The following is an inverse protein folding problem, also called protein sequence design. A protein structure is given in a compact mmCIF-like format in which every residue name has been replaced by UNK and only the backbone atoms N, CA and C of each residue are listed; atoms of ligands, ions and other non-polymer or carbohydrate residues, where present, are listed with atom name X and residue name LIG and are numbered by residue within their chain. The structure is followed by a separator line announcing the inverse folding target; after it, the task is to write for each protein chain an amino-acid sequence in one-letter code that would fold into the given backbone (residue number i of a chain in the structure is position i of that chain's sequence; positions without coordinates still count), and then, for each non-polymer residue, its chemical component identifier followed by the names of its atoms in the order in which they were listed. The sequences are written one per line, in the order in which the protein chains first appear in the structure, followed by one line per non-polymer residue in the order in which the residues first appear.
data_IF_147254721761
#
_entry.id   IF_147254721761
#
_cell.length_a   1.000
_cell.length_b   1.000
_cell.length_c   1.000
_cell.angle_alpha   90.00
_cell.angle_beta   90.00
_cell.angle_gamma   90.00
#
_symmetry.space_group_name_H-M   'P 1'
#
loop_
_entity.id
_entity.type
_entity.pdbx_description
1 polymer ?
#
# COMPACT_ATOMS: atom_id res chain seq x y z
N UNK A 1 15.45 2.02 8.36
CA UNK A 1 13.55 2.41 8.16
C UNK A 1 13.00 1.09 7.69
N UNK A 2 11.99 0.99 8.16
CA UNK A 2 11.46 -0.11 8.02
C UNK A 2 10.01 0.48 6.46
N UNK A 3 9.64 -0.21 5.89
CA UNK A 3 8.65 -0.35 4.70
C UNK A 3 7.53 -1.49 5.13
N UNK A 4 6.52 -1.00 4.95
CA UNK A 4 5.29 -1.95 4.20
C UNK A 4 4.94 -1.81 3.06
N UNK A 5 4.56 -2.58 2.04
CA UNK A 5 4.99 -2.04 0.98
C UNK A 5 3.45 -3.37 0.08
N UNK A 6 2.44 -2.60 -0.06
CA UNK A 6 1.58 -3.00 -0.95
C UNK A 6 1.42 -3.50 -1.88
N UNK A 7 1.22 -3.98 -2.87
CA UNK A 7 1.65 -4.09 -4.81
C UNK A 7 0.28 -4.51 -5.08
N UNK A 8 -0.15 -4.13 -5.91
CA UNK A 8 -1.87 -4.23 -6.16
C UNK A 8 -1.70 -4.81 -7.98
N UNK A 9 -2.13 -5.99 -8.26
CA UNK A 9 -2.43 -6.26 -9.36
C UNK A 9 -3.06 -5.53 -10.52
N UNK A 10 -3.75 -5.68 -11.90
CA UNK A 10 -4.60 -4.61 -12.39
C UNK A 10 -6.19 -5.38 -12.06
N UNK A 11 -6.52 -4.61 -11.37
CA UNK A 11 -8.13 -4.33 -11.19
C UNK A 11 -9.14 -4.44 -12.47
N UNK A 12 -9.87 -5.33 -12.39
CA UNK A 12 -11.37 -5.20 -13.65
C UNK A 12 -11.78 -3.75 -14.04
N UNK A 13 -11.98 -3.09 -12.85
CA UNK A 13 -12.55 -1.88 -12.64
C UNK A 13 -11.50 -0.76 -11.96
N UNK A 14 -10.31 0.04 -12.84
CA UNK A 14 -9.33 0.58 -12.37
C UNK A 14 -9.82 2.16 -11.91
N UNK A 15 -11.38 2.26 -12.34
CA UNK A 15 -12.11 3.73 -12.17
C UNK A 15 -12.15 3.79 -10.71
N UNK A 16 -13.25 2.66 -10.50
CA UNK A 16 -13.70 2.35 -9.37
C UNK A 16 -12.85 1.97 -8.07
N UNK A 17 -11.26 1.18 -8.22
CA UNK A 17 -10.56 1.05 -7.92
C UNK A 17 -9.65 2.37 -7.12
N UNK A 18 -9.53 2.97 -8.32
CA UNK A 18 -8.71 4.43 -7.73
C UNK A 18 -9.67 5.24 -7.00
N UNK A 19 -11.01 5.29 -7.39
CA UNK A 19 -11.59 5.94 -6.32
C UNK A 19 -12.16 5.94 -4.88
N UNK A 20 -11.68 4.07 -4.96
CA UNK A 20 -11.81 3.65 -3.41
C UNK A 20 -10.35 3.78 -2.67
N UNK A 21 -9.35 3.58 -3.48
CA UNK A 21 -7.99 3.75 -3.21
C UNK A 21 -7.88 5.48 -2.69
N UNK A 22 -7.97 6.30 -3.41
CA UNK A 22 -7.35 7.81 -3.45
C UNK A 22 -8.32 8.71 -2.23
N UNK A 23 -9.73 8.03 -2.38
CA UNK A 23 -10.77 8.75 -1.70
C UNK A 23 -10.85 7.89 -0.05
N UNK A 24 -10.73 6.78 0.23
CA UNK A 24 -11.34 5.87 1.35
C UNK A 24 -10.30 5.23 1.86
N UNK A 25 -8.88 4.40 1.27
CA UNK A 25 -8.26 3.43 1.55
C UNK A 25 -6.89 4.20 2.12
N UNK A 26 -6.45 5.15 1.36
CA UNK A 26 -5.37 5.92 1.61
C UNK A 26 -5.27 6.63 2.97
N UNK A 27 -6.59 7.97 2.64
CA UNK A 27 -6.60 8.07 4.14
C UNK A 27 -6.89 7.87 5.36
N UNK A 28 -7.36 6.33 5.04
CA UNK A 28 -6.82 5.47 6.48
C UNK A 28 -5.94 5.12 6.60
N UNK A 29 -4.99 4.86 5.61
CA UNK A 29 -3.70 4.23 5.56
C UNK A 29 -2.63 5.33 6.43
N UNK A 30 -3.36 6.76 5.81
CA UNK A 30 -2.15 7.76 6.49
C UNK A 30 -2.69 7.96 8.02
N UNK A 31 -3.72 7.28 8.57
CA UNK A 31 -3.59 7.88 10.14
C UNK A 31 -2.98 6.93 10.85
N UNK A 32 -2.24 5.80 10.03
CA UNK A 32 -1.46 4.95 11.48
C UNK A 32 -0.31 5.77 12.12
N UNK A 33 -0.63 5.43 13.92
CA UNK A 33 0.43 6.04 14.25
C UNK A 33 1.95 5.74 14.01
N UNK A 34 2.55 6.88 13.82
CA UNK A 34 4.43 6.62 13.26
C UNK A 34 4.61 6.55 11.96
N UNK A 35 3.69 6.74 11.00
CA UNK A 35 4.08 6.55 9.64
C UNK A 35 4.60 8.03 9.37
N UNK A 36 5.62 7.42 9.12
CA UNK A 36 6.56 9.01 8.18
C UNK A 36 6.40 9.25 7.27
N UNK A 37 6.09 8.43 6.44
CA UNK A 37 5.66 8.84 4.30
C UNK A 37 5.09 7.49 4.11
N UNK A 38 4.19 8.24 3.06
CA UNK A 38 3.57 7.14 2.05
C UNK A 38 3.78 7.95 0.62
N UNK A 39 4.45 7.09 -0.04
CA UNK A 39 4.49 6.54 -1.16
C UNK A 39 3.57 5.97 -2.31
N UNK A 40 2.74 6.38 -3.24
CA UNK A 40 1.72 5.45 -4.30
C UNK A 40 2.49 5.77 -5.72
N UNK A 41 2.80 4.88 -5.97
CA UNK A 41 3.18 5.13 -7.15
C UNK A 41 2.32 4.22 -8.51
N UNK A 42 1.61 4.63 -9.58
CA UNK A 42 1.07 4.05 -10.55
C UNK A 42 1.88 3.31 -11.43
N UNK A 43 2.22 2.25 -12.04
CA UNK A 43 2.34 1.23 -12.89
C UNK A 43 1.98 1.40 -14.46
N UNK A 44 2.54 2.28 -15.19
CA UNK A 44 2.28 2.54 -16.48
C UNK A 44 2.24 1.75 -17.63
N UNK A 45 3.54 0.61 -17.02
CA UNK A 45 3.91 -0.31 -18.13
C UNK A 45 4.79 -1.28 -17.71
N UNK A 46 5.29 -1.81 -18.74
CA UNK A 46 7.16 -2.37 -18.64
C UNK A 46 7.79 -1.48 -19.79
N UNK A 47 9.42 -1.91 -19.48
CA UNK A 47 10.07 -1.18 -20.39
C UNK A 47 10.16 -1.57 -21.30
N UNK A 48 10.17 -2.94 -22.20
CA UNK A 48 9.79 -3.62 -23.33
C UNK A 48 8.48 -3.13 -23.99
N UNK A 49 7.77 -2.23 -23.31
CA UNK A 49 6.29 -2.10 -23.90
C UNK A 49 4.92 -2.89 -23.24
N UNK A 50 3.51 -2.74 -23.55
CA UNK A 50 2.70 -3.09 -22.66
C UNK A 50 2.18 -2.96 -21.34
N UNK A 51 0.91 -3.50 -21.14
CA UNK A 51 0.83 -3.77 -19.70
C UNK A 51 1.73 -4.24 -18.68
N UNK A 52 1.73 -4.00 -17.55
CA UNK A 52 2.58 -4.52 -16.66
C UNK A 52 1.47 -5.57 -15.59
N UNK A 53 2.04 -6.38 -15.14
CA UNK A 53 1.09 -7.48 -14.14
C UNK A 53 0.43 -6.54 -12.76
N UNK A 54 0.89 -5.31 -12.81
CA UNK A 54 0.89 -4.62 -11.36
C UNK A 54 0.43 -2.94 -11.39
N UNK A 55 -0.75 -2.79 -10.73
CA UNK A 55 -0.98 -1.34 -11.72
C UNK A 55 -0.73 -0.37 -10.65
N UNK A 56 -0.67 -0.55 -9.20
CA UNK A 56 -0.48 0.38 -8.17
C UNK A 56 0.96 -0.45 -7.24
N UNK A 57 1.40 0.81 -6.79
CA UNK A 57 2.60 0.56 -5.60
C UNK A 57 2.22 1.16 -4.54
N UNK A 58 1.79 0.86 -3.05
CA UNK A 58 1.98 1.77 -1.57
C UNK A 58 3.47 1.30 -1.16
N UNK A 59 3.75 2.30 -0.81
CA UNK A 59 5.29 2.00 -0.01
C UNK A 59 5.16 3.48 1.64
N UNK A 60 4.57 2.23 2.86
CA UNK A 60 5.07 3.12 4.08
C UNK A 60 5.68 2.88 4.45
N UNK A 61 6.33 4.23 4.92
CA UNK A 61 7.77 4.36 5.67
C UNK A 61 7.65 4.27 7.27
N UNK A 62 8.46 4.06 8.18
CA UNK A 62 8.13 3.72 9.68
C UNK A 62 9.80 3.31 9.66
N UNK A 63 9.89 4.18 11.14
CA UNK A 63 11.52 4.51 11.53
C UNK A 63 12.13 3.34 11.96
N UNK A 64 11.09 2.34 12.35
CA UNK A 64 12.12 0.51 12.65
C UNK A 64 11.09 -0.22 12.86
N UNK A 65 10.95 -1.35 12.88
CA UNK A 65 10.04 -2.83 12.91
C UNK A 65 9.10 -2.40 14.20
N UNK A 66 9.59 -1.76 15.47
CA UNK A 66 8.62 -1.62 16.52
C UNK A 66 7.40 -0.84 16.25
N UNK A 67 7.64 0.68 15.46
CA UNK A 67 7.20 1.46 14.69
C UNK A 67 5.69 0.66 14.16
N UNK A 68 6.31 0.13 13.28
CA UNK A 68 5.27 -0.68 12.37
C UNK A 68 4.77 -1.48 12.59
N UNK A 69 4.98 -2.50 13.48
CA UNK A 69 3.94 -3.26 14.63
C UNK A 69 2.75 -2.47 15.48
N UNK A 70 3.47 -1.57 15.72
CA UNK A 70 2.13 -0.86 16.32
C UNK A 70 1.60 -0.04 15.60
N UNK A 71 1.98 0.32 14.75
CA UNK A 71 1.07 0.86 13.72
C UNK A 71 -0.05 0.21 12.78
N UNK A 72 0.17 -1.27 13.04
CA UNK A 72 -0.77 -2.55 12.31
C UNK A 72 -1.26 -2.82 13.22
N UNK A 73 -1.09 -2.78 14.42
CA UNK A 73 -2.09 -3.22 15.97
C UNK A 73 -2.94 -2.14 16.24
N UNK A 74 -2.90 -1.07 15.79
CA UNK A 74 -3.90 0.23 16.39
C UNK A 74 -5.22 0.21 16.08
N UNK A 75 -5.79 0.76 16.59
CA UNK A 75 -7.35 0.81 15.40
C UNK A 75 -7.36 1.29 14.03
N UNK A 76 -6.63 2.32 13.56
CA UNK A 76 -6.36 2.49 12.33
C UNK A 76 -5.37 1.79 11.43
N UNK A 77 -4.69 1.26 11.91
CA UNK A 77 -4.13 -0.08 10.97
C UNK A 77 -4.92 -1.14 10.80
N UNK A 78 -5.84 -1.36 11.91
CA UNK A 78 -7.31 -1.99 11.61
C UNK A 78 -7.96 -2.03 10.84
N UNK A 79 -8.60 -0.63 11.00
CA UNK A 79 -9.37 -0.18 9.98
C UNK A 79 -9.09 -0.32 7.98
N UNK A 80 -7.67 0.19 8.00
CA UNK A 80 -7.01 0.00 7.27
C UNK A 80 -7.04 -1.05 6.31
N UNK A 81 -6.79 -2.04 7.20
CA UNK A 81 -6.34 -3.59 7.08
C UNK A 81 -7.77 -4.36 6.38
N UNK A 82 -8.73 -3.95 7.36
CA UNK A 82 -10.55 -4.23 6.91
C UNK A 82 -10.79 -3.94 5.73
N UNK A 83 -10.91 -2.58 5.65
CA UNK A 83 -10.74 -1.75 3.95
C UNK A 83 -10.30 -2.12 2.80
N UNK A 84 -8.62 -2.40 2.88
CA UNK A 84 -7.84 -3.25 1.99
C UNK A 84 -8.55 -4.57 1.52
N UNK A 85 -8.91 -5.33 2.73
CA UNK A 85 -9.37 -6.52 2.08
C UNK A 85 -10.73 -6.97 1.91
N UNK A 86 -11.36 -5.61 1.91
CA UNK A 86 -12.68 -5.87 1.20
C UNK A 86 -12.68 -5.14 0.05
N UNK A 87 -12.06 -4.22 -0.79
CA UNK A 87 -12.10 -3.57 -2.24
C UNK A 87 -10.79 -4.00 -2.87
N UNK A 88 -9.68 -4.71 -2.45
CA UNK A 88 -8.84 -5.35 -2.96
C UNK A 88 -7.91 -6.79 -2.38
N UNK A 89 -8.64 -7.26 -1.47
CA UNK A 89 -8.06 -8.29 -0.79
C UNK A 89 -7.44 -9.49 -1.62
N UNK A 90 -7.83 -9.76 -3.31
CA UNK A 90 -7.41 -10.55 -3.95
C UNK A 90 -6.62 -10.29 -5.25
N UNK A 91 -5.85 -8.74 -4.67
CA UNK A 91 -4.93 -7.94 -5.98
C UNK A 91 -4.15 -7.80 -5.14
N UNK A 92 -4.28 -7.26 -3.91
CA UNK A 92 -2.83 -6.86 -3.05
C UNK A 92 -1.90 -7.82 -2.71
N UNK A 93 -0.53 -7.88 -2.67
CA UNK A 93 0.28 -8.67 -2.32
C UNK A 93 1.12 -7.79 -0.99
N UNK A 94 1.25 -8.39 0.24
CA UNK A 94 1.73 -6.81 1.07
C UNK A 94 2.97 -8.10 1.57
N UNK A 95 4.24 -7.01 1.86
CA UNK A 95 5.59 -7.38 2.11
C UNK A 95 5.86 -6.21 3.38
N UNK A 96 7.01 -6.92 4.21
CA UNK A 96 7.77 -6.05 4.35
C UNK A 96 8.86 -6.01 4.64
N UNK A 97 9.53 -4.56 4.33
CA UNK A 97 10.96 -4.00 3.56
C UNK A 97 12.12 -3.43 4.67
N UNK A 98 13.18 -3.74 4.42
CA UNK A 98 14.23 -2.76 5.39
C UNK A 98 14.80 -2.45 4.05
N UNK A 99 15.18 -0.65 3.74
CA UNK A 99 15.76 0.05 3.54
C UNK A 99 17.37 0.05 3.72
N UNK A 100 17.87 -0.73 2.71
CA UNK A 100 19.33 -0.76 2.74
C UNK A 100 19.95 -0.24 1.64
N UNK A 101 21.08 0.84 2.31
CA UNK A 101 22.27 0.97 0.75
C UNK A 101 22.92 0.14 -0.39
N UNK A 102 22.58 0.87 -1.24
CA UNK A 102 23.95 -0.24 -2.40
C UNK A 102 25.11 0.55 -2.55
#
# INVERSE_FOLDING_TARGET
MVKLIALYRQPEDKEAFDRHYFETHAPLAKKMPGLQKIEVTRISGTPMGGEAEYYLMAEMVFADRAALDAAMTSPEGKAAAKDLMGFAGKLVYMMIGEVVEA
#
